data_IF_949594319925
#
_entry.id   IF_949594319925
#
_cell.length_a   1.000
_cell.length_b   1.000
_cell.length_c   1.000
_cell.angle_alpha   90.00
_cell.angle_beta   90.00
_cell.angle_gamma   90.00
#
_symmetry.space_group_name_H-M   'P 1'
#
loop_
_entity.id
_entity.type
_entity.pdbx_description
1 polymer ?
#
# COMPACT_ATOMS: atom_id res chain seq x y z
N UNK A 1 41.03 6.98 -2.49
CA UNK A 1 41.04 6.22 -3.98
C UNK A 1 39.57 7.29 -4.21
N UNK A 2 40.17 8.25 -4.84
CA UNK A 2 38.94 9.38 -5.49
C UNK A 2 37.99 9.01 -6.35
N UNK A 3 36.74 9.14 -6.17
CA UNK A 3 35.78 8.81 -7.30
C UNK A 3 36.43 9.31 -8.77
N UNK A 4 37.10 10.38 -9.08
CA UNK A 4 37.61 10.62 -10.79
C UNK A 4 38.75 9.16 -10.84
N UNK A 5 39.27 8.70 -10.02
CA UNK A 5 40.23 7.45 -10.47
C UNK A 5 39.23 6.43 -10.72
N UNK A 6 38.06 6.01 -10.35
CA UNK A 6 37.20 4.73 -10.85
C UNK A 6 37.16 4.82 -11.97
N UNK A 7 36.79 4.11 -12.58
CA UNK A 7 36.51 3.48 -14.02
C UNK A 7 34.85 4.11 -14.09
N UNK A 8 34.99 4.86 -15.71
CA UNK A 8 33.45 5.56 -16.30
C UNK A 8 32.11 4.35 -15.96
N UNK A 9 32.67 3.67 -16.10
CA UNK A 9 31.01 2.32 -15.92
C UNK A 9 30.85 2.29 -14.15
N UNK A 10 32.01 2.35 -13.27
CA UNK A 10 31.49 2.84 -12.19
C UNK A 10 31.25 3.71 -11.68
N UNK A 11 31.63 4.48 -12.10
CA UNK A 11 31.10 6.09 -11.80
C UNK A 11 29.64 6.18 -12.18
N UNK A 12 29.18 5.91 -13.41
CA UNK A 12 27.80 6.29 -14.25
C UNK A 12 27.04 4.90 -13.03
N UNK A 13 27.39 4.05 -12.81
CA UNK A 13 26.69 2.99 -11.94
C UNK A 13 26.11 3.55 -10.25
N UNK A 14 27.44 4.42 -10.09
CA UNK A 14 27.04 5.31 -8.57
C UNK A 14 26.61 6.27 -8.94
N UNK A 15 26.51 7.02 -10.48
CA UNK A 15 25.37 8.14 -10.78
C UNK A 15 24.04 7.79 -10.77
N UNK A 16 23.93 6.48 -11.92
CA UNK A 16 22.76 6.30 -12.14
C UNK A 16 21.75 6.09 -10.47
N UNK A 17 22.48 5.77 -9.20
CA UNK A 17 21.69 5.88 -8.08
C UNK A 17 21.27 7.02 -7.98
N UNK A 18 21.56 8.05 -8.03
CA UNK A 18 21.34 9.58 -7.68
C UNK A 18 20.16 9.47 -8.23
N UNK A 19 19.81 9.31 -9.86
CA UNK A 19 18.52 9.71 -10.52
C UNK A 19 17.47 8.90 -9.47
N UNK A 20 16.47 9.54 -10.04
CA UNK A 20 15.10 9.11 -9.29
C UNK A 20 14.59 7.97 -10.29
N UNK A 21 13.96 6.83 -10.24
CA UNK A 21 13.59 5.83 -10.69
C UNK A 21 11.98 6.42 -11.17
N UNK A 22 11.49 7.15 -10.56
CA UNK A 22 10.15 8.22 -10.83
C UNK A 22 10.45 9.20 -10.71
N UNK A 23 9.54 10.12 -12.01
CA UNK A 23 9.34 11.11 -12.38
C UNK A 23 7.96 11.50 -11.79
N UNK A 24 7.68 12.63 -11.77
CA UNK A 24 6.11 13.01 -11.56
C UNK A 24 6.01 13.94 -12.78
N UNK A 25 5.14 13.60 -13.50
CA UNK A 25 4.41 14.21 -14.79
C UNK A 25 4.13 15.73 -14.50
N UNK A 26 4.13 16.50 -13.78
CA UNK A 26 3.53 17.84 -13.20
C UNK A 26 4.60 18.70 -13.69
N UNK A 27 4.20 19.66 -15.09
CA UNK A 27 5.30 20.71 -15.40
C UNK A 27 6.60 20.39 -16.15
N UNK A 28 7.46 20.91 -16.13
CA UNK A 28 8.92 20.71 -16.90
C UNK A 28 9.92 20.25 -15.71
N UNK A 29 10.36 18.88 -16.64
CA UNK A 29 11.34 17.73 -15.56
C UNK A 29 12.13 18.47 -15.02
N UNK A 30 11.99 19.07 -13.89
CA UNK A 30 13.19 19.47 -13.52
C UNK A 30 14.41 18.49 -13.16
N UNK A 31 15.04 19.10 -13.71
CA UNK A 31 16.96 18.32 -13.42
C UNK A 31 16.49 18.07 -12.24
N UNK A 32 17.08 16.19 -11.86
CA UNK A 32 16.94 16.06 -10.27
C UNK A 32 18.20 17.05 -9.28
N UNK A 33 17.63 17.73 -8.64
CA UNK A 33 18.45 18.97 -7.98
C UNK A 33 19.37 18.27 -7.30
N UNK A 34 19.97 17.00 -7.24
CA UNK A 34 21.05 16.34 -7.14
C UNK A 34 22.16 16.08 -7.70
N UNK A 35 21.42 15.91 -9.16
CA UNK A 35 22.60 16.18 -10.73
C UNK A 35 23.02 17.63 -11.19
N UNK A 36 22.33 18.41 -10.09
CA UNK A 36 22.94 19.85 -10.99
C UNK A 36 24.34 20.38 -10.54
N UNK A 37 24.52 20.09 -9.31
CA UNK A 37 25.58 20.51 -8.86
C UNK A 37 26.84 19.40 -9.00
N UNK A 38 26.67 18.35 -9.70
CA UNK A 38 27.10 16.93 -10.24
C UNK A 38 27.73 17.79 -11.56
N UNK A 39 27.07 18.40 -12.44
CA UNK A 39 27.37 18.43 -14.00
C UNK A 39 28.06 19.85 -13.91
N UNK A 40 28.04 20.92 -13.21
CA UNK A 40 28.56 22.02 -12.91
C UNK A 40 30.56 21.75 -11.94
N UNK A 41 30.55 20.49 -11.19
CA UNK A 41 31.46 20.64 -10.51
C UNK A 41 32.90 19.55 -11.73
N UNK A 42 32.40 19.25 -12.46
CA UNK A 42 33.26 18.35 -13.56
C UNK A 42 33.35 18.07 -14.41
N UNK A 43 34.02 18.29 -15.92
CA UNK A 43 33.94 17.93 -16.89
C UNK A 43 33.74 16.47 -17.46
N UNK A 44 34.39 15.73 -16.69
CA UNK A 44 34.26 14.69 -17.10
C UNK A 44 33.04 13.58 -16.35
N UNK A 45 32.46 14.55 -15.09
CA UNK A 45 30.67 13.94 -14.29
C UNK A 45 30.39 14.48 -15.09
N UNK A 46 30.48 15.67 -15.97
CA UNK A 46 29.25 16.21 -17.06
C UNK A 46 29.50 15.57 -18.01
N UNK A 47 30.24 14.72 -19.05
CA UNK A 47 30.66 13.72 -19.80
C UNK A 47 29.60 12.33 -19.51
N UNK A 48 29.94 11.91 -18.26
CA UNK A 48 29.43 10.77 -17.72
C UNK A 48 27.72 11.10 -17.51
N UNK A 49 27.40 12.49 -16.87
CA UNK A 49 25.96 12.39 -16.61
C UNK A 49 25.64 13.00 -18.25
N UNK A 50 25.89 13.22 -19.25
CA UNK A 50 25.08 13.54 -20.44
C UNK A 50 25.03 11.92 -20.94
N UNK A 51 25.60 10.72 -20.89
CA UNK A 51 25.90 9.34 -21.37
C UNK A 51 24.41 8.88 -20.59
N UNK A 52 24.53 9.07 -19.37
CA UNK A 52 23.47 8.75 -18.43
C UNK A 52 22.43 9.27 -18.63
N UNK A 53 22.08 10.21 -18.72
CA UNK A 53 20.99 10.86 -19.53
C UNK A 53 20.08 10.75 -21.38
N UNK A 54 21.31 10.27 -21.38
CA UNK A 54 20.70 9.92 -22.55
C UNK A 54 19.92 8.05 -22.83
N UNK A 55 20.72 7.52 -21.77
CA UNK A 55 20.20 6.17 -21.16
C UNK A 55 19.27 5.79 -20.05
N UNK A 56 19.39 7.01 -19.82
CA UNK A 56 18.45 6.77 -18.66
C UNK A 56 16.56 6.88 -19.19
N UNK A 57 15.85 5.75 -18.45
CA UNK A 57 14.30 6.22 -18.77
C UNK A 57 13.34 6.09 -17.31
N UNK A 58 13.54 6.81 -16.76
CA UNK A 58 12.61 7.19 -16.05
C UNK A 58 11.04 6.64 -16.08
N UNK A 59 10.68 5.66 -15.17
CA UNK A 59 8.66 6.11 -15.10
C UNK A 59 8.47 7.22 -14.32
N UNK A 60 7.72 7.71 -15.45
CA UNK A 60 6.75 9.05 -15.34
C UNK A 60 5.22 8.50 -14.76
N UNK A 61 5.19 9.27 -13.54
CA UNK A 61 4.33 8.64 -12.72
C UNK A 61 3.35 10.24 -12.96
N UNK A 62 2.22 9.35 -13.21
CA UNK A 62 0.53 9.95 -13.53
C UNK A 62 -0.19 10.21 -12.41
N UNK A 63 -0.18 11.64 -11.46
CA UNK A 63 -1.08 11.50 -10.39
C UNK A 63 -2.80 11.60 -10.46
N UNK A 64 -2.88 12.87 -11.81
CA UNK A 64 -3.83 13.26 -11.96
C UNK A 64 -4.81 12.98 -13.45
N UNK A 65 -5.64 12.74 -13.63
CA UNK A 65 -6.35 12.23 -15.08
C UNK A 65 -5.97 13.74 -16.14
N UNK A 66 -6.04 15.01 -15.45
CA UNK A 66 -5.43 16.20 -16.44
C UNK A 66 -4.21 16.18 -16.96
N UNK A 67 -2.96 15.11 -15.99
CA UNK A 67 -1.88 15.48 -16.70
C UNK A 67 -1.28 14.76 -17.67
N UNK A 68 -2.56 13.83 -18.18
CA UNK A 68 -2.16 12.54 -19.18
C UNK A 68 -1.82 13.12 -20.49
N UNK A 69 -2.49 14.07 -21.09
CA UNK A 69 -2.47 15.11 -22.12
C UNK A 69 -1.04 15.17 -22.56
N UNK A 70 -0.55 15.98 -20.97
CA UNK A 70 0.70 16.51 -21.41
C UNK A 70 1.50 15.75 -21.48
N UNK A 71 1.75 14.63 -21.08
CA UNK A 71 2.83 13.52 -20.75
C UNK A 71 2.00 12.71 -22.42
N UNK A 72 1.32 12.38 -22.99
CA UNK A 72 1.59 11.97 -23.92
C UNK A 72 1.73 12.98 -25.41
N UNK A 73 1.71 14.36 -25.01
CA UNK A 73 2.21 15.54 -25.95
C UNK A 73 3.73 15.36 -25.50
N UNK A 74 4.29 15.73 -24.83
CA UNK A 74 5.76 15.15 -24.01
C UNK A 74 6.56 14.08 -24.83
N UNK A 75 5.80 13.03 -24.69
CA UNK A 75 6.07 11.41 -25.69
C UNK A 75 6.55 11.47 -26.84
N UNK A 76 5.22 12.35 -27.16
CA UNK A 76 5.10 12.63 -29.45
C UNK A 76 5.98 13.31 -29.64
N UNK A 77 6.37 14.61 -29.41
CA UNK A 77 6.70 15.69 -29.83
C UNK A 77 8.87 15.34 -29.69
N UNK A 78 9.06 14.37 -29.11
CA UNK A 78 10.34 14.14 -29.37
C UNK A 78 11.60 15.06 -29.11
N UNK A 79 11.21 15.67 -28.01
CA UNK A 79 11.65 17.02 -28.10
C UNK A 79 12.95 17.37 -28.31
N UNK A 80 13.44 18.37 -29.53
CA UNK A 80 14.40 18.58 -29.52
C UNK A 80 15.38 19.56 -28.56
N UNK A 81 15.27 19.23 -27.32
CA UNK A 81 15.80 19.98 -26.24
C UNK A 81 16.76 19.36 -25.68
N UNK A 82 17.72 19.95 -25.35
CA UNK A 82 19.51 19.22 -25.20
C UNK A 82 19.31 18.31 -24.25
N UNK A 83 18.64 17.92 -23.46
CA UNK A 83 18.22 17.18 -22.39
C UNK A 83 17.29 16.26 -21.88
N UNK A 84 15.99 15.71 -22.30
CA UNK A 84 15.16 15.26 -21.88
C UNK A 84 14.90 13.80 -22.12
N UNK A 85 15.54 13.43 -20.95
CA UNK A 85 15.22 11.59 -21.01
C UNK A 85 13.70 11.38 -21.50
N UNK A 86 13.25 10.47 -22.87
CA UNK A 86 12.16 9.87 -22.84
C UNK A 86 11.92 9.21 -22.30
N UNK A 87 10.54 9.07 -21.76
CA UNK A 87 9.86 8.08 -20.81
C UNK A 87 9.70 6.91 -21.45
N UNK A 88 10.00 5.92 -21.30
CA UNK A 88 9.58 4.46 -21.66
C UNK A 88 8.47 3.78 -20.61
N UNK A 89 8.65 4.24 -19.57
CA UNK A 89 7.47 3.99 -18.79
C UNK A 89 6.45 4.97 -18.34
N UNK A 90 5.03 4.44 -18.08
CA UNK A 90 4.47 5.94 -17.95
C UNK A 90 3.33 4.76 -16.72
N UNK A 91 3.32 5.24 -15.62
CA UNK A 91 2.03 4.78 -14.55
C UNK A 91 1.55 5.70 -14.28
N UNK A 92 -0.07 5.21 -14.85
CA UNK A 92 -1.48 5.94 -14.30
C UNK A 92 -1.61 5.58 -12.45
N UNK A 93 -1.32 6.71 -11.57
CA UNK A 93 -1.57 6.30 -9.78
C UNK A 93 -3.31 6.56 -9.84
N UNK A 94 -4.34 5.50 -9.91
CA UNK A 94 -5.61 5.54 -10.17
C UNK A 94 -6.54 6.33 -8.86
N UNK A 95 -6.04 5.91 -7.72
CA UNK A 95 -5.76 6.08 -6.46
C UNK A 95 -5.42 6.98 -5.95
N UNK A 96 -4.32 7.90 -6.60
CA UNK A 96 -3.46 9.45 -5.86
C UNK A 96 -4.06 10.00 -5.40
N UNK A 97 -5.26 11.11 -5.91
CA UNK A 97 -5.97 11.88 -5.66
C UNK A 97 -7.12 11.77 -4.59
N UNK A 98 -7.18 10.38 -3.89
CA UNK A 98 -8.62 9.49 -3.41
C UNK A 98 -8.65 10.26 -1.85
N UNK A 99 -9.55 10.82 -2.05
CA UNK A 99 -10.03 11.05 -0.21
C UNK A 99 -10.78 9.91 0.59
N UNK A 100 -9.58 9.84 1.84
CA UNK A 100 -10.30 8.62 2.67
C UNK A 100 -10.51 9.10 3.64
N UNK A 101 -11.96 9.13 3.57
CA UNK A 101 -12.85 9.60 4.77
C UNK A 101 -12.81 8.55 5.74
N UNK A 102 -12.65 8.46 7.02
CA UNK A 102 -12.55 7.65 8.09
C UNK A 102 -14.37 7.68 8.78
N UNK A 103 -15.63 7.67 8.36
CA UNK A 103 -16.70 7.62 8.77
C UNK A 103 -16.44 7.54 10.81
N UNK A 104 -16.77 8.35 11.36
CA UNK A 104 -16.47 8.39 12.63
C UNK A 104 -17.99 7.44 13.18
N UNK A 105 -18.63 7.24 12.47
CA UNK A 105 -20.15 6.47 12.88
C UNK A 105 -20.41 5.44 12.47
N UNK A 106 -18.99 4.71 11.91
CA UNK A 106 -19.47 3.05 12.15
C UNK A 106 -19.74 2.20 11.11
N UNK A 107 -20.44 3.00 10.16
CA UNK A 107 -21.17 2.44 8.82
C UNK A 107 -21.40 3.48 7.33
N UNK A 108 -20.56 2.53 6.53
CA UNK A 108 -20.53 3.44 4.79
C UNK A 108 -19.19 4.25 4.65
N UNK A 109 -18.50 3.58 4.01
CA UNK A 109 -17.49 4.07 2.74
C UNK A 109 -16.56 5.13 3.36
N UNK A 110 -15.59 3.84 3.60
CA UNK A 110 -13.74 4.24 3.36
C UNK A 110 -13.21 4.71 2.81
N UNK A 111 -13.80 5.21 1.08
CA UNK A 111 -13.42 5.65 0.35
C UNK A 111 -14.28 6.66 -0.17
N UNK A 112 -14.85 7.74 0.35
CA UNK A 112 -15.75 8.88 0.29
C UNK A 112 -16.44 8.72 -1.25
N UNK A 113 -15.68 8.23 -2.01
CA UNK A 113 -15.87 7.86 -3.54
C UNK A 113 -16.70 7.17 -3.92
N UNK A 114 -17.19 6.84 -5.40
CA UNK A 114 -17.39 5.91 -6.01
C UNK A 114 -16.00 5.13 -7.15
N UNK A 115 -16.31 4.29 -7.32
CA UNK A 115 -15.40 4.02 -8.97
C UNK A 115 -15.78 5.11 -10.00
N UNK A 116 -16.60 5.38 -10.17
CA UNK A 116 -16.73 6.23 -10.90
C UNK A 116 -16.34 7.85 -11.08
N UNK A 117 -16.06 8.55 -9.64
CA UNK A 117 -15.34 9.70 -9.48
C UNK A 117 -14.04 9.45 -8.84
N UNK A 118 -13.42 8.15 -9.12
CA UNK A 118 -12.21 8.16 -9.52
C UNK A 118 -11.52 7.69 -10.46
N UNK A 119 -12.28 6.83 -11.48
CA UNK A 119 -11.79 5.77 -12.36
C UNK A 119 -12.58 6.80 -13.74
N UNK A 120 -13.80 7.27 -13.70
CA UNK A 120 -14.32 8.15 -14.74
C UNK A 120 -13.19 8.99 -15.54
N UNK A 121 -13.04 10.53 -14.66
CA UNK A 121 -11.55 11.32 -15.14
C UNK A 121 -10.92 10.79 -16.01
N UNK A 122 -10.28 9.17 -15.95
CA UNK A 122 -9.34 8.60 -16.59
C UNK A 122 -9.43 8.59 -17.64
N UNK A 123 -10.79 7.81 -17.61
CA UNK A 123 -11.32 7.66 -19.46
C UNK A 123 -11.48 8.74 -19.80
N UNK A 124 -12.60 9.25 -19.48
CA UNK A 124 -12.03 10.22 -20.25
C UNK A 124 -11.08 11.43 -20.40
N UNK A 125 -10.42 11.60 -19.55
CA UNK A 125 -8.84 12.38 -20.43
C UNK A 125 -7.79 11.53 -21.10
N UNK A 126 -8.25 9.80 -21.06
CA UNK A 126 -7.55 8.99 -21.91
C UNK A 126 -8.68 9.15 -23.70
N UNK A 127 -9.92 9.52 -23.79
CA UNK A 127 -10.94 9.61 -24.89
C UNK A 127 -10.79 11.24 -25.30
N UNK A 128 -10.14 12.53 -24.63
CA UNK A 128 -10.48 13.58 -25.18
C UNK A 128 -8.57 13.58 -25.67
N UNK A 129 -8.11 12.83 -25.50
CA UNK A 129 -6.63 12.50 -26.04
C UNK A 129 -6.56 11.77 -27.40
N UNK A 130 -7.65 10.82 -27.44
CA UNK A 130 -8.05 10.04 -28.68
C UNK A 130 -8.60 10.50 -30.05
N UNK A 131 -9.30 12.20 -29.87
CA UNK A 131 -9.84 12.67 -30.52
C UNK A 131 -9.03 13.26 -31.72
N UNK A 132 -9.48 13.18 -32.69
CA UNK A 132 -8.55 13.05 -34.27
C UNK A 132 -8.17 14.82 -34.65
N UNK A 133 -7.07 14.93 -34.69
CA UNK A 133 -7.15 16.29 -35.05
C UNK A 133 -6.99 15.83 -36.76
N UNK A 134 -8.74 15.86 -37.02
CA UNK A 134 -9.44 16.08 -38.34
C UNK A 134 -8.77 17.27 -39.41
N UNK A 135 -7.80 17.65 -38.88
CA UNK A 135 -7.39 18.54 -40.01
C UNK A 135 -5.86 17.97 -41.06
N UNK A 136 -7.24 17.39 -42.07
CA UNK A 136 -6.10 16.59 -43.30
C UNK A 136 -5.48 17.62 -44.06
N UNK A 137 -4.03 17.14 -43.15
CA UNK A 137 -2.80 17.57 -44.44
C UNK A 137 -1.87 16.80 -44.33
N UNK A 138 -1.98 16.09 -45.48
CA UNK A 138 -1.06 14.91 -45.99
C UNK A 138 0.15 14.95 -46.08
N UNK A 139 0.95 15.32 -45.58
CA UNK A 139 2.47 15.21 -44.87
C UNK A 139 2.87 13.94 -45.08
N UNK A 140 3.63 13.00 -45.80
CA UNK A 140 4.53 11.69 -45.71
C UNK A 140 5.55 12.44 -44.66
N UNK A 141 5.21 12.58 -43.57
CA UNK A 141 5.83 12.62 -42.46
C UNK A 141 6.69 10.83 -42.13
N UNK A 142 7.45 10.72 -42.22
CA UNK A 142 8.18 9.13 -41.37
C UNK A 142 8.02 9.41 -40.54
N UNK A 143 6.77 8.28 -39.61
CA UNK A 143 6.40 8.28 -38.11
C UNK A 143 7.77 8.16 -37.39
N UNK A 144 7.73 9.45 -36.94
CA UNK A 144 8.83 8.64 -35.50
C UNK A 144 8.68 7.80 -34.57
N UNK A 145 8.87 6.45 -34.67
CA UNK A 145 8.65 5.67 -33.16
C UNK A 145 8.45 6.12 -32.01
N UNK A 146 7.45 5.78 -31.12
CA UNK A 146 7.15 6.59 -30.13
C UNK A 146 8.04 5.70 -29.18
N UNK A 147 8.53 6.40 -28.03
CA UNK A 147 9.74 5.72 -26.93
C UNK A 147 8.90 5.46 -25.97
N UNK A 148 7.36 4.86 -25.89
CA UNK A 148 6.80 4.51 -24.93
C UNK A 148 6.57 2.64 -24.94
N UNK A 149 7.39 2.43 -24.19
CA UNK A 149 7.38 0.72 -24.38
C UNK A 149 6.37 0.28 -23.61
N UNK A 150 5.91 1.03 -22.14
CA UNK A 150 4.87 0.48 -21.14
C UNK A 150 4.49 1.30 -20.71
N UNK A 151 2.68 0.91 -20.49
CA UNK A 151 1.75 1.76 -19.44
C UNK A 151 1.51 0.68 -18.59
N UNK A 152 1.57 1.04 -17.12
CA UNK A 152 1.05 0.34 -16.76
C UNK A 152 0.38 0.96 -15.42
N UNK A 153 -0.84 0.77 -15.23
CA UNK A 153 -2.28 1.07 -14.54
C UNK A 153 -1.92 0.44 -13.07
N UNK A 154 -1.39 1.09 -12.51
CA UNK A 154 -1.10 1.54 -11.20
C UNK A 154 -2.65 1.23 -10.27
N UNK A 155 -2.87 0.13 -9.49
CA UNK A 155 -4.02 -0.05 -8.44
C UNK A 155 -3.85 -0.33 -7.23
N UNK A 156 -2.21 0.35 -7.08
CA UNK A 156 -2.40 0.68 -5.58
C UNK A 156 -3.81 1.30 -4.45
N UNK A 157 -4.49 0.68 -4.00
CA UNK A 157 -5.41 2.14 -2.98
C UNK A 157 -5.37 2.60 -2.28
N UNK A 158 -4.05 3.45 -2.21
CA UNK A 158 -3.58 4.42 -1.44
C UNK A 158 -3.09 6.20 -2.34
N UNK A 159 -3.72 6.83 -1.70
CA UNK A 159 -3.58 8.26 -1.98
C UNK A 159 -2.19 8.47 -1.93
N UNK A 160 -1.63 10.02 -2.45
CA UNK A 160 -0.11 10.45 -2.72
C UNK A 160 0.69 10.91 -1.35
N UNK A 161 -0.48 11.09 -0.48
CA UNK A 161 -0.19 11.91 1.04
C UNK A 161 -0.01 10.15 2.17
N UNK A 162 -0.61 9.27 1.98
CA UNK A 162 -0.16 7.96 2.77
C UNK A 162 1.25 7.15 2.41
N UNK A 163 1.05 7.38 0.94
CA UNK A 163 2.71 7.07 0.48
C UNK A 163 3.95 7.58 1.19
N UNK A 164 3.51 9.19 0.92
CA UNK A 164 4.53 10.40 1.21
C UNK A 164 4.44 10.58 2.61
N UNK A 165 3.76 10.81 3.60
CA UNK A 165 3.29 10.84 5.46
C UNK A 165 3.52 9.58 6.24
N UNK A 166 3.13 8.84 5.38
CA UNK A 166 2.67 7.08 6.46
C UNK A 166 2.93 6.08 5.88
N UNK A 167 4.13 5.92 4.98
CA UNK A 167 3.97 4.86 4.11
C UNK A 167 3.83 2.69 5.14
N UNK A 168 3.62 3.35 6.30
CA UNK A 168 3.28 1.84 6.79
C UNK A 168 1.96 1.69 6.39
N UNK A 169 0.98 2.92 6.57
CA UNK A 169 -0.66 2.99 5.95
C UNK A 169 -0.64 2.30 4.97
N UNK A 170 0.18 2.44 4.05
CA UNK A 170 -0.58 1.98 2.36
C UNK A 170 -0.72 0.06 2.62
N UNK A 171 0.09 -0.26 3.10
CA UNK A 171 0.13 -1.75 2.84
C UNK A 171 -1.10 -2.26 3.71
N UNK A 172 -1.70 -1.43 5.14
CA UNK A 172 -2.53 -1.73 6.23
C UNK A 172 -4.03 -1.34 5.13
N UNK A 173 -3.86 -0.86 4.77
CA UNK A 173 -4.85 -0.11 3.31
C UNK A 173 -5.36 -1.10 2.42
N UNK A 174 -4.36 -1.49 1.77
CA UNK A 174 -3.89 -2.44 0.32
C UNK A 174 -4.50 -3.53 1.34
N UNK A 175 -4.33 -4.26 1.95
CA UNK A 175 -4.74 -5.33 2.26
C UNK A 175 -6.56 -4.94 3.17
N UNK A 176 -7.18 -4.56 3.58
CA UNK A 176 -8.30 -3.94 3.74
C UNK A 176 -9.35 -4.84 3.45
N UNK A 177 -10.37 -5.31 3.77
CA UNK A 177 -11.13 -6.04 3.26
C UNK A 177 -12.08 -4.99 2.32
N UNK A 178 -12.48 -3.93 2.29
CA UNK A 178 -13.02 -2.99 2.00
C UNK A 178 -12.62 -2.34 -0.06
N UNK A 179 -11.18 -2.81 0.19
CA UNK A 179 -10.71 -2.64 -1.00
C UNK A 179 -11.22 -3.83 -1.73
N UNK A 180 -11.66 -4.99 -1.53
CA UNK A 180 -12.71 -5.80 -2.21
C UNK A 180 -13.74 -5.37 -3.02
N UNK A 181 -14.66 -4.46 -2.42
CA UNK A 181 -16.01 -3.46 -2.42
C UNK A 181 -15.17 -2.68 -3.25
N UNK A 182 -14.50 -1.87 -2.71
CA UNK A 182 -13.84 -0.93 -4.19
C UNK A 182 -13.35 -0.94 -5.51
N UNK A 183 -12.58 -1.85 -5.55
CA UNK A 183 -12.46 -3.20 -7.06
C UNK A 183 -13.54 -3.30 -7.29
N UNK A 184 -14.64 -4.24 -6.97
CA UNK A 184 -15.69 -4.58 -7.26
C UNK A 184 -16.73 -3.59 -7.79
N UNK A 185 -16.45 -1.98 -7.39
CA UNK A 185 -17.45 -1.24 -8.23
C UNK A 185 -16.87 -0.41 -9.03
N UNK A 186 -14.84 -0.85 -9.46
CA UNK A 186 -14.45 0.04 -10.26
C UNK A 186 -13.78 -0.72 -11.12
N UNK A 187 -13.82 -2.37 -11.35
CA UNK A 187 -13.51 -3.08 -12.17
C UNK A 187 -13.82 -2.77 -13.52
N UNK A 188 -15.48 -2.33 -14.31
CA UNK A 188 -15.92 -2.67 -14.99
C UNK A 188 -14.94 -1.02 -15.82
N UNK A 189 -14.97 0.26 -15.01
CA UNK A 189 -14.25 1.44 -15.29
C UNK A 189 -12.66 1.12 -15.44
N UNK A 190 -11.89 0.54 -14.90
CA UNK A 190 -10.71 -0.07 -15.27
C UNK A 190 -10.30 -0.80 -16.36
N UNK A 191 -11.28 -1.68 -16.77
CA UNK A 191 -11.12 -2.38 -18.20
C UNK A 191 -11.47 -1.71 -19.15
N UNK A 192 -12.46 -0.25 -18.85
CA UNK A 192 -12.89 0.72 -19.64
C UNK A 192 -11.68 1.47 -20.38
N UNK A 193 -11.00 1.68 -19.04
CA UNK A 193 -9.62 2.67 -19.21
C UNK A 193 -8.65 2.02 -20.03
N UNK A 194 -8.35 0.42 -19.82
CA UNK A 194 -7.41 -0.52 -20.24
C UNK A 194 -7.40 -0.57 -21.82
N UNK A 195 -9.05 -0.77 -22.41
CA UNK A 195 -9.31 -0.52 -23.76
C UNK A 195 -9.14 0.39 -24.24
N UNK A 196 -9.87 1.41 -23.57
CA UNK A 196 -9.37 3.31 -24.43
C UNK A 196 -7.79 3.08 -24.49
N UNK A 197 -7.03 2.81 -23.50
CA UNK A 197 -5.22 3.10 -23.80
C UNK A 197 -5.06 2.07 -24.83
N UNK A 198 -5.61 0.64 -24.62
CA UNK A 198 -5.52 -0.21 -25.97
C UNK A 198 -5.89 -0.04 -27.32
N UNK A 199 -6.67 0.59 -27.42
CA UNK A 199 -6.86 0.95 -28.81
C UNK A 199 -6.17 2.33 -29.36
N UNK A 200 -6.01 2.89 -28.60
CA UNK A 200 -5.03 4.14 -28.40
C UNK A 200 -3.46 4.03 -29.27
N UNK A 201 -3.51 2.61 -28.57
CA UNK A 201 -1.27 2.16 -28.64
C UNK A 201 -1.73 1.05 -29.69
N UNK A 202 -2.84 0.49 -30.23
CA UNK A 202 -2.96 -0.30 -30.95
C UNK A 202 -1.96 -0.61 -32.20
N UNK A 203 -1.93 0.88 -33.19
CA UNK A 203 -1.18 1.06 -34.32
C UNK A 203 0.04 1.06 -34.17
N UNK A 204 0.47 1.38 -32.63
CA UNK A 204 1.95 1.35 -31.66
C UNK A 204 2.50 0.20 -31.35
N UNK A 205 2.92 -0.46 -32.47
CA UNK A 205 3.85 -1.96 -32.33
C UNK A 205 4.90 -1.84 -31.49
N UNK A 206 4.37 -2.81 -30.31
CA UNK A 206 5.51 -2.33 -29.10
C UNK A 206 5.18 -2.28 -27.68
N UNK A 207 3.87 -1.21 -28.02
CA UNK A 207 3.78 -0.66 -26.46
C UNK A 207 2.59 -1.66 -25.54
N UNK A 208 3.18 -2.45 -24.61
CA UNK A 208 2.26 -3.15 -23.53
C UNK A 208 1.65 -2.12 -22.38
N UNK A 209 0.95 -2.42 -22.38
CA UNK A 209 -0.11 -2.11 -21.25
C UNK A 209 -0.20 -3.01 -20.08
N UNK A 210 -0.32 -2.89 -18.91
CA UNK A 210 -0.60 -3.62 -18.29
C UNK A 210 -0.97 -2.90 -16.72
N UNK A 211 -1.43 -4.10 -15.75
CA UNK A 211 -1.87 -3.72 -14.81
C UNK A 211 -1.05 -3.65 -13.56
N UNK A 212 -0.63 -3.19 -12.45
CA UNK A 212 0.23 -3.01 -11.83
C UNK A 212 0.15 -2.35 -10.32
N UNK A 213 0.97 -2.25 -9.55
CA UNK A 213 0.88 -1.71 -8.08
C UNK A 213 0.89 -2.84 -6.90
N UNK A 214 0.71 -2.36 -5.81
CA UNK A 214 -0.16 -3.23 -4.83
C UNK A 214 -1.27 -3.69 -4.48
N UNK A 215 -1.60 -4.75 -4.26
CA UNK A 215 -3.23 -5.08 -4.58
C UNK A 215 -3.20 -5.82 -3.25
N UNK A 216 -3.74 -6.18 -2.50
CA UNK A 216 -4.53 -7.38 -1.20
C UNK A 216 -4.97 -8.56 -2.03
N UNK A 217 -4.23 -9.61 -1.79
CA UNK A 217 -4.44 -10.89 -2.35
C UNK A 217 -5.94 -10.98 -2.01
N UNK A 218 -6.56 -10.59 -1.16
CA UNK A 218 -8.26 -11.15 -1.39
C UNK A 218 -9.15 -10.21 -2.02
N UNK A 219 -8.47 -9.18 -2.97
CA UNK A 219 -8.97 -8.57 -4.06
C UNK A 219 -8.80 -9.37 -5.64
N UNK A 220 -8.03 -10.22 -5.23
CA UNK A 220 -8.00 -11.24 -6.52
C UNK A 220 -8.52 -11.57 -7.49
N UNK A 221 -10.09 -12.01 -6.96
CA UNK A 221 -11.06 -12.21 -7.85
C UNK A 221 -11.43 -10.77 -8.83
N UNK A 222 -11.59 -9.74 -8.53
CA UNK A 222 -11.74 -8.38 -8.97
C UNK A 222 -10.67 -8.08 -9.48
N UNK A 223 -9.77 -8.33 -9.74
CA UNK A 223 -8.62 -8.30 -10.68
C UNK A 223 -8.87 -9.12 -11.82
N UNK A 224 -8.92 -10.13 -11.39
CA UNK A 224 -8.89 -11.29 -12.28
C UNK A 224 -10.37 -11.08 -13.40
N UNK A 225 -11.10 -10.36 -12.92
CA UNK A 225 -12.43 -9.86 -13.32
C UNK A 225 -12.05 -8.72 -14.45
N UNK A 226 -11.26 -7.82 -14.04
CA UNK A 226 -11.14 -6.55 -15.33
C UNK A 226 -10.01 -7.49 -16.48
N UNK A 227 -9.85 -8.59 -16.03
CA UNK A 227 -8.83 -9.29 -17.15
C UNK A 227 -9.91 -9.88 -17.97
N UNK A 228 -11.25 -10.08 -17.13
CA UNK A 228 -12.25 -11.48 -17.99
C UNK A 228 -13.11 -10.18 -18.87
N UNK A 229 -13.34 -9.03 -18.36
CA UNK A 229 -13.80 -8.09 -18.91
C UNK A 229 -13.31 -7.77 -20.11
N UNK A 230 -11.54 -7.40 -20.18
CA UNK A 230 -11.26 -7.13 -21.35
C UNK A 230 -11.39 -8.30 -22.23
N UNK A 231 -10.84 -9.21 -21.62
CA UNK A 231 -10.52 -10.78 -22.55
C UNK A 231 -11.98 -11.14 -22.98
N UNK A 232 -12.95 -10.85 -23.23
CA UNK A 232 -14.37 -11.19 -24.01
C UNK A 232 -14.34 -10.89 -25.88
N UNK A 233 -13.01 -12.19 -26.05
CA UNK A 233 -13.05 -11.94 -27.59
C UNK A 233 -14.56 -13.41 -27.37
N UNK A 234 -15.43 -12.45 -28.64
CA UNK A 234 -16.70 -12.67 -28.84
C UNK A 234 -17.09 -14.56 -28.80
N UNK A 235 -16.47 -15.33 -28.16
CA UNK A 235 -16.55 -16.75 -28.75
C UNK A 235 -16.68 -17.62 -26.61
N UNK A 236 -16.36 -17.27 -26.20
CA UNK A 236 -16.91 -17.74 -24.53
C UNK A 236 -18.47 -16.68 -24.04
N UNK A 237 -19.23 -17.53 -24.46
CA UNK A 237 -20.43 -17.45 -23.68
C UNK A 237 -21.00 -17.48 -21.96
N UNK A 238 -20.00 -16.32 -22.04
CA UNK A 238 -21.03 -15.42 -20.42
C UNK A 238 -22.22 -15.11 -21.33
N UNK A 239 -23.26 -15.43 -20.30
CA UNK A 239 -24.60 -15.00 -20.90
C UNK A 239 -24.90 -13.96 -21.11
N UNK A 240 -24.88 -13.45 -22.68
CA UNK A 240 -25.10 -11.95 -22.98
C UNK A 240 -26.01 -11.64 -21.95
N UNK A 241 -26.87 -12.12 -21.31
CA UNK A 241 -27.37 -11.44 -20.64
C UNK A 241 -27.49 -10.79 -19.11
N UNK A 242 -26.32 -11.52 -18.85
CA UNK A 242 -25.63 -10.80 -16.70
C UNK A 242 -24.88 -9.91 -17.78
N UNK A 243 -23.97 -9.95 -18.77
CA UNK A 243 -23.10 -9.14 -19.76
C UNK A 243 -23.64 -7.46 -19.73
N UNK A 244 -24.72 -7.78 -20.15
CA UNK A 244 -25.77 -6.35 -20.24
C UNK A 244 -26.37 -5.99 -19.19
N UNK A 245 -26.60 -6.41 -18.26
CA UNK A 245 -27.21 -6.06 -16.88
C UNK A 245 -25.97 -5.50 -16.29
N UNK A 246 -24.86 -5.55 -16.44
CA UNK A 246 -23.59 -5.25 -15.71
C UNK A 246 -22.75 -4.16 -16.63
N UNK A 247 -23.48 -4.17 -18.09
CA UNK A 247 -22.70 -2.95 -18.64
C UNK A 247 -23.24 -1.66 -18.26
N UNK A 248 -22.41 -0.52 -17.89
CA UNK A 248 -22.83 0.85 -17.58
C UNK A 248 -23.68 1.44 -19.04
N UNK A 249 -24.22 2.04 -18.33
CA UNK A 249 -24.83 2.96 -20.26
C UNK A 249 -23.97 3.82 -20.44
N UNK A 250 -23.61 3.57 -22.16
CA UNK A 250 -22.91 3.94 -22.67
C UNK A 250 -21.66 3.66 -23.00
N UNK A 251 -21.39 2.19 -22.46
CA UNK A 251 -20.30 1.08 -22.58
C UNK A 251 -20.19 0.97 -24.04
N UNK A 252 -18.64 1.08 -24.42
CA UNK A 252 -18.39 0.74 -25.74
C UNK A 252 -17.53 -0.75 -25.42
N UNK A 253 -18.02 -1.75 -26.12
CA UNK A 253 -17.50 -3.19 -25.88
C UNK A 253 -16.02 -3.02 -27.08
N UNK A 254 -14.63 -2.50 -26.29
CA UNK A 254 -13.59 -2.25 -27.19
C UNK A 254 -13.03 -4.12 -27.27
N UNK A 255 -13.29 -4.53 -28.24
CA UNK A 255 -12.35 -5.64 -28.32
C UNK A 255 -11.14 -5.69 -28.55
N UNK A 256 -10.26 -6.10 -27.19
CA UNK A 256 -8.96 -6.16 -27.66
C UNK A 256 -8.30 -7.55 -27.79
N UNK A 257 -7.59 -7.97 -28.67
CA UNK A 257 -6.75 -8.76 -28.66
C UNK A 257 -5.85 -9.19 -27.64
N UNK A 258 -5.64 -8.68 -26.53
CA UNK A 258 -4.62 -8.33 -25.68
C UNK A 258 -4.97 -9.12 -24.32
N UNK A 259 -4.40 -9.66 -23.64
CA UNK A 259 -4.69 -10.03 -22.37
C UNK A 259 -4.13 -9.21 -21.70
N UNK A 260 -4.80 -9.20 -20.22
CA UNK A 260 -4.65 -8.20 -19.47
C UNK A 260 -3.90 -8.89 -18.19
N UNK A 261 -1.86 -8.32 -18.23
CA UNK A 261 -1.63 -8.95 -17.59
C UNK A 261 -1.31 -7.87 -16.22
N UNK A 262 -1.54 -8.68 -14.82
CA UNK A 262 -1.10 -8.25 -13.50
C UNK A 262 0.17 -8.28 -13.30
N UNK A 263 1.41 -7.36 -13.52
CA UNK A 263 2.64 -7.51 -13.16
C UNK A 263 3.05 -6.63 -12.15
N UNK A 264 1.84 -6.56 -10.63
CA UNK A 264 2.35 -5.35 -9.51
C UNK A 264 2.36 -6.82 -8.70
N UNK A 265 2.14 -6.57 -6.92
CA UNK A 265 2.51 -7.37 -5.69
C UNK A 265 1.28 -7.52 -5.29
N UNK A 266 1.08 -8.94 -4.78
CA UNK A 266 0.25 -8.97 -4.14
C UNK A 266 0.51 -9.24 -2.62
N UNK A 267 -0.42 -8.39 -1.77
CA UNK A 267 -0.06 -8.29 0.07
C UNK A 267 -1.20 -9.90 0.47
N UNK A 268 -0.21 -10.48 1.57
CA UNK A 268 -1.17 -11.05 2.19
C UNK A 268 -1.38 -10.49 3.49
N UNK A 269 -2.68 -10.43 3.97
CA UNK A 269 -2.50 -9.97 5.56
C UNK A 269 -1.98 -11.21 6.29
N UNK A 270 -1.65 -10.14 7.30
CA UNK A 270 -0.97 -11.40 8.49
C UNK A 270 0.59 -11.49 8.47
N UNK A 271 1.36 -11.78 7.59
CA UNK A 271 2.73 -11.43 6.95
C UNK A 271 3.13 -9.87 7.04
N UNK A 272 2.23 -9.34 5.73
CA UNK A 272 3.08 -7.82 5.48
C UNK A 272 2.47 -6.88 6.47
N UNK A 273 1.68 -6.83 7.46
CA UNK A 273 1.55 -5.90 8.26
C UNK A 273 2.44 -5.36 8.87
N UNK A 274 2.59 -4.32 8.93
CA UNK A 274 3.90 -3.50 10.02
C UNK A 274 3.83 -4.08 11.49
N UNK A 275 5.22 -4.14 11.75
CA UNK A 275 4.94 -5.17 13.38
C UNK A 275 4.25 -4.82 14.26
N UNK A 276 4.26 -3.37 14.20
CA UNK A 276 3.65 -1.70 15.23
C UNK A 276 2.22 -2.00 15.27
N UNK A 277 1.66 -2.11 14.21
CA UNK A 277 0.21 -2.42 14.45
C UNK A 277 -0.27 -3.65 14.16
N UNK A 278 0.38 -5.01 14.59
CA UNK A 278 -0.07 -6.35 14.34
C UNK A 278 0.14 -7.13 16.15
N UNK A 279 -1.29 -6.93 16.40
CA UNK A 279 -1.50 -7.16 18.11
C UNK A 279 -0.44 -8.99 18.42
N UNK A 280 -0.40 -9.55 17.13
CA UNK A 280 0.02 -10.83 17.84
C UNK A 280 2.13 -10.35 17.69
N UNK A 281 2.64 -9.57 16.97
CA UNK A 281 3.76 -9.05 16.45
C UNK A 281 4.16 -8.79 17.56
N UNK A 282 3.68 -7.09 18.44
CA UNK A 282 3.67 -6.45 19.72
C UNK A 282 3.81 -7.41 20.49
N UNK A 283 2.50 -8.01 21.06
CA UNK A 283 2.97 -9.07 22.09
C UNK A 283 3.98 -9.58 22.03
N UNK A 284 4.07 -10.61 21.19
CA UNK A 284 5.51 -11.52 21.42
C UNK A 284 6.97 -10.11 21.11
N UNK A 285 6.58 -9.56 20.70
CA UNK A 285 8.31 -8.12 20.87
C UNK A 285 8.29 -8.30 22.35
N UNK A 286 6.66 -7.89 23.08
CA UNK A 286 6.69 -7.73 24.82
C UNK A 286 6.94 -9.00 25.34
N UNK A 287 7.26 -9.95 24.81
CA UNK A 287 7.93 -11.49 25.52
C UNK A 287 6.01 -12.33 25.83
N UNK A 288 5.35 -11.92 25.13
CA UNK A 288 4.22 -12.43 25.62
C UNK A 288 4.16 -13.74 24.44
N UNK A 289 4.12 -14.96 24.92
CA UNK A 289 3.70 -16.43 24.08
C UNK A 289 2.37 -16.15 23.46
N UNK A 290 2.45 -16.38 22.11
CA UNK A 290 0.85 -16.08 21.22
C UNK A 290 1.26 -17.49 20.47
N UNK A 291 -0.23 -18.31 20.87
CA UNK A 291 -0.50 -19.46 20.23
C UNK A 291 -0.83 -19.08 18.30
N UNK A 292 0.40 -19.39 17.35
CA UNK A 292 -0.46 -18.65 16.01
C UNK A 292 -1.17 -19.51 15.60
N UNK A 293 -2.42 -18.96 15.22
CA UNK A 293 -3.35 -19.79 14.52
C UNK A 293 -2.95 -20.42 13.16
N UNK A 294 -3.41 -21.38 13.10
CA UNK A 294 -2.61 -22.13 11.68
C UNK A 294 -3.07 -21.83 10.54
N UNK A 295 -1.97 -21.46 9.71
CA UNK A 295 -2.25 -21.65 8.09
C UNK A 295 -0.89 -22.93 8.02
N UNK A 296 -1.45 -24.15 7.80
CA UNK A 296 -0.89 -25.16 7.35
C UNK A 296 0.45 -24.90 6.93
N UNK A 297 1.45 -25.37 7.20
CA UNK A 297 3.20 -24.83 6.89
C UNK A 297 3.80 -24.01 7.50
N UNK A 298 3.90 -24.07 8.70
CA UNK A 298 5.25 -23.16 9.36
C UNK A 298 5.59 -24.42 10.45
N UNK A 299 6.98 -24.93 9.75
CA UNK A 299 7.90 -24.99 10.53
C UNK A 299 7.70 -24.94 12.09
N UNK A 300 7.12 -25.50 12.97
CA UNK A 300 7.85 -25.26 14.49
C UNK A 300 9.29 -24.77 14.19
N UNK A 301 9.74 -23.92 14.40
CA UNK A 301 11.30 -23.31 14.80
C UNK A 301 11.13 -23.92 16.56
N UNK A 302 11.09 -24.56 16.83
CA UNK A 302 11.83 -25.61 18.16
C UNK A 302 13.06 -24.84 17.89
N UNK A 303 13.34 -24.00 19.26
CA UNK A 303 14.56 -22.74 18.96
C UNK A 303 15.59 -23.71 20.44
N UNK A 304 15.86 -24.14 20.11
CA UNK A 304 16.39 -25.01 21.59
C UNK A 304 17.34 -24.17 21.85
N UNK A 305 17.40 -23.26 23.22
CA UNK A 305 18.08 -22.32 23.63
C UNK A 305 17.74 -22.21 25.42
N UNK A 306 18.76 -22.41 26.13
CA UNK A 306 18.63 -22.41 27.16
C UNK A 306 18.04 -21.34 27.55
N UNK A 307 16.97 -20.74 28.72
CA UNK A 307 16.05 -20.08 29.08
C UNK A 307 17.19 -18.28 29.32
N UNK A 308 18.44 -18.33 29.57
CA UNK A 308 19.63 -17.91 29.71
C UNK A 308 19.28 -16.57 28.28
N UNK A 309 19.74 -17.64 27.38
CA UNK A 309 19.91 -17.42 25.70
C UNK A 309 19.32 -16.77 24.93
N UNK A 310 17.46 -17.34 25.42
CA UNK A 310 15.84 -16.63 25.05
C UNK A 310 16.01 -14.86 25.64
N UNK A 311 16.52 -14.86 27.30
CA UNK A 311 16.85 -13.49 27.95
C UNK A 311 17.70 -12.71 27.24
N UNK A 312 18.76 -13.25 26.81
CA UNK A 312 19.96 -12.61 26.04
C UNK A 312 19.56 -12.28 24.44
N UNK A 313 19.05 -12.87 24.08
CA UNK A 313 18.33 -12.52 22.48
C UNK A 313 17.31 -11.55 22.33
N UNK A 314 16.52 -11.53 23.67
CA UNK A 314 15.43 -10.51 24.06
C UNK A 314 16.02 -8.87 23.92
N UNK A 315 16.76 -8.82 25.25
CA UNK A 315 18.00 -7.88 25.30
C UNK A 315 18.60 -7.55 24.37
N UNK A 316 18.81 -7.95 23.20
CA UNK A 316 19.82 -7.63 21.80
C UNK A 316 19.17 -7.07 21.00
N UNK A 317 17.38 -7.52 20.88
CA UNK A 317 16.01 -7.17 20.03
C UNK A 317 15.41 -6.00 20.39
N UNK A 318 15.74 -6.13 21.89
CA UNK A 318 15.01 -4.57 22.41
C UNK A 318 15.95 -3.62 22.13
N UNK A 319 17.38 -3.55 22.15
CA UNK A 319 18.40 -2.65 22.13
C UNK A 319 18.66 -2.33 20.67
N UNK A 320 18.36 -3.33 19.28
CA UNK A 320 18.98 -3.18 18.38
C UNK A 320 18.00 -2.33 17.52
N UNK A 321 16.81 -2.23 18.08
CA UNK A 321 15.44 -1.40 17.21
C UNK A 321 15.68 -0.12 17.51
N UNK A 322 16.46 0.70 17.27
CA UNK A 322 16.08 2.15 17.51
C UNK A 322 14.88 3.13 17.34
N UNK A 323 13.77 2.48 17.47
CA UNK A 323 12.60 2.99 17.67
C UNK A 323 12.54 3.75 18.67
N UNK A 324 12.56 4.27 19.69
CA UNK A 324 12.16 4.74 20.79
C UNK A 324 10.97 4.01 21.46
N UNK A 325 10.71 3.22 20.98
CA UNK A 325 9.62 1.78 21.62
C UNK A 325 9.91 1.35 22.87
N UNK A 326 9.73 2.14 23.78
CA UNK A 326 9.64 1.46 25.57
C UNK A 326 8.62 0.43 25.33
N UNK A 327 8.95 -0.74 25.59
CA UNK A 327 8.72 -1.97 26.10
C UNK A 327 7.94 -1.51 27.61
N UNK A 328 6.00 -1.74 27.94
CA UNK A 328 5.68 -1.52 28.89
C UNK A 328 7.03 -2.54 30.22
N UNK A 329 7.35 -1.60 31.47
CA UNK A 329 8.10 -2.26 32.23
C UNK A 329 7.08 -3.55 32.39
N UNK A 330 6.82 -4.58 32.23
CA UNK A 330 6.30 -6.38 32.32
C UNK A 330 7.86 -6.89 32.72
N UNK A 331 7.64 -6.97 33.95
CA UNK A 331 9.12 -7.13 34.47
C UNK A 331 9.81 -8.35 33.84
N UNK A 332 10.85 -8.79 34.09
CA UNK A 332 11.50 -9.67 33.22
C UNK A 332 11.10 -11.15 33.05
N UNK A 333 10.61 -11.46 34.47
CA UNK A 333 9.73 -12.55 34.95
C UNK A 333 8.31 -13.11 34.42
N UNK A 334 7.86 -11.65 34.38
CA UNK A 334 6.10 -11.72 33.38
C UNK A 334 6.43 -12.82 32.22
N UNK A 335 7.35 -12.98 31.82
CA UNK A 335 7.23 -13.44 30.29
C UNK A 335 7.02 -15.17 30.71
N UNK A 336 7.17 -16.08 32.25
CA UNK A 336 7.00 -16.90 31.97
C UNK A 336 5.53 -17.09 33.05
N UNK A 337 5.14 -16.24 33.16
CA UNK A 337 3.43 -16.04 33.76
C UNK A 337 2.54 -16.41 33.26
N UNK A 338 2.40 -15.44 32.01
CA UNK A 338 1.44 -15.96 31.30
C UNK A 338 1.42 -17.22 30.08
N UNK A 339 0.41 -17.86 29.87
CA UNK A 339 -0.03 -18.97 29.37
C UNK A 339 0.10 -18.62 27.87
N UNK A 340 0.55 -19.23 26.61
CA UNK A 340 0.43 -18.75 25.30
C UNK A 340 -1.13 -18.27 24.61
N UNK A 341 -0.93 -16.98 24.96
CA UNK A 341 -2.30 -16.00 24.66
C UNK A 341 -2.66 -16.58 23.28
N UNK A 342 -4.07 -16.73 22.70
CA UNK A 342 -4.45 -17.11 21.51
C UNK A 342 -5.49 -15.73 21.27
N UNK A 343 -4.41 -14.73 20.55
CA UNK A 343 -5.56 -13.13 20.24
C UNK A 343 -6.76 -13.52 19.32
N UNK A 344 -7.75 -13.80 19.84
CA UNK A 344 -8.90 -13.50 19.04
C UNK A 344 -8.67 -12.79 17.80
N UNK A 345 -9.61 -13.57 16.26
CA UNK A 345 -10.14 -11.80 15.57
C UNK A 345 -10.47 -10.84 15.47
N UNK A 346 -11.46 -10.65 16.87
CA UNK A 346 -11.66 -9.43 16.82
C UNK A 346 -11.08 -8.51 18.15
N UNK A 347 -10.16 -9.05 19.19
CA UNK A 347 -8.69 -8.03 19.79
C UNK A 347 -7.77 -7.96 18.42
N UNK A 348 -7.49 -8.66 17.46
CA UNK A 348 -6.43 -8.75 16.64
C UNK A 348 -7.01 -7.06 15.55
N UNK A 349 -7.99 -7.13 15.19
CA UNK A 349 -8.88 -5.98 14.36
C UNK A 349 -9.25 -5.23 15.27
N UNK A 350 -9.18 -5.26 16.30
CA UNK A 350 -9.82 -3.92 17.40
C UNK A 350 -8.59 -3.37 17.34
N UNK A 351 -7.05 -4.18 18.33
CA UNK A 351 -5.92 -3.33 18.38
C UNK A 351 -5.43 -2.31 16.90
N UNK A 352 -5.73 -3.27 15.76
CA UNK A 352 -5.27 -2.38 14.57
C UNK A 352 -6.32 -1.30 14.24
N UNK A 353 -7.27 -1.01 14.85
CA UNK A 353 -8.62 0.08 14.15
C UNK A 353 -7.66 0.98 15.03
N UNK A 354 -7.43 0.70 16.92
CA UNK A 354 -7.32 1.75 17.84
C UNK A 354 -5.59 1.99 17.63
N UNK A 355 -4.37 1.35 16.59
CA UNK A 355 -3.62 1.71 16.39
C UNK A 355 -3.34 2.81 15.38
N UNK A 356 -4.19 2.32 14.61
CA UNK A 356 -3.97 2.89 13.07
C UNK A 356 -4.29 4.22 13.87
N UNK A 357 -5.29 4.76 14.27
CA UNK A 357 -5.84 5.98 14.99
C UNK A 357 -4.46 7.23 15.79
N UNK A 358 -4.11 6.38 16.81
CA UNK A 358 -3.31 6.42 18.04
C UNK A 358 -2.71 5.41 18.61
N UNK A 359 -1.58 5.22 17.40
CA UNK A 359 -0.57 4.02 17.89
C UNK A 359 -0.51 4.21 19.67
N UNK A 360 -0.03 5.01 20.15
CA UNK A 360 0.34 5.02 21.68
C UNK A 360 -0.44 4.66 22.50
N UNK A 361 -2.05 5.04 22.18
CA UNK A 361 -2.55 4.81 23.19
C UNK A 361 -3.20 3.28 23.01
N UNK A 362 -3.10 2.68 22.22
CA UNK A 362 -3.17 1.39 21.60
C UNK A 362 -2.34 0.55 22.56
N UNK A 363 -0.94 0.80 22.47
CA UNK A 363 -0.23 0.32 23.22
C UNK A 363 -0.05 0.60 24.59
N UNK A 364 -0.63 1.40 25.25
CA UNK A 364 -0.44 1.74 26.64
C UNK A 364 -1.82 0.88 27.12
N UNK A 365 -2.92 0.68 26.10
CA UNK A 365 -3.96 -0.35 26.78
C UNK A 365 -3.55 -1.88 26.72
N UNK A 366 -2.48 -2.14 25.21
CA UNK A 366 -2.22 -3.70 25.42
C UNK A 366 -1.34 -3.42 26.54
N UNK A 367 -0.28 -2.70 27.46
CA UNK A 367 0.72 -2.82 28.11
C UNK A 367 0.01 -3.22 29.43
N UNK A 368 -1.07 -2.02 29.72
CA UNK A 368 -1.63 -2.41 31.00
C UNK A 368 -2.82 -3.10 30.84
N UNK A 369 -3.26 -3.63 29.58
CA UNK A 369 -4.26 -5.21 30.38
C UNK A 369 -3.19 -6.10 30.11
N UNK A 370 -1.94 -6.25 29.83
CA UNK A 370 -1.03 -7.48 29.72
C UNK A 370 -0.16 -7.01 31.29
N UNK A 371 0.15 -6.14 32.01
CA UNK A 371 0.50 -5.76 33.55
C UNK A 371 -0.34 -6.59 34.50
N UNK A 372 -2.13 -5.93 34.02
CA UNK A 372 -2.80 -6.63 35.01
C UNK A 372 -3.05 -8.12 34.73
N UNK A 373 -2.80 -8.59 33.86
CA UNK A 373 -2.66 -10.61 33.78
C UNK A 373 -2.12 -10.92 34.13
N UNK A 374 -0.51 -10.08 34.32
CA UNK A 374 0.21 -10.77 35.24
C UNK A 374 0.20 -10.99 36.71
N UNK A 375 -0.29 -9.84 37.24
CA UNK A 375 -0.47 -9.42 38.69
C UNK A 375 -1.61 -10.39 39.16
N UNK A 376 -3.04 -10.46 38.61
CA UNK A 376 -3.65 -11.46 38.48
C UNK A 376 -3.38 -12.99 39.01
N UNK A 377 -2.40 -13.56 37.92
CA UNK A 377 -1.34 -15.01 38.07
C UNK A 377 -0.75 -14.97 39.47
N UNK A 378 -0.16 -13.89 39.50
CA UNK A 378 0.92 -13.92 40.88
C UNK A 378 0.33 -13.58 42.23
N UNK A 379 -0.91 -12.87 41.92
CA UNK A 379 -1.90 -12.76 43.24
C UNK A 379 -2.60 -13.79 44.09
N UNK A 380 -2.68 -15.20 42.82
CA UNK A 380 -3.28 -16.19 43.27
C UNK A 380 -3.58 -16.93 45.00
N UNK A 381 -3.59 -16.59 45.54
CA UNK A 381 -3.72 -16.45 47.14
C UNK A 381 -3.87 -15.71 48.05
N UNK A 382 -4.43 -14.23 47.76
CA UNK A 382 -5.61 -13.63 48.90
C UNK A 382 -6.64 -13.43 48.39
N UNK A 383 -7.66 -12.84 49.35
CA UNK A 383 -9.13 -12.70 49.40
C UNK A 383 -8.75 -11.20 49.09
N UNK A 384 -7.99 -10.28 48.85
CA UNK A 384 -8.13 -8.94 48.60
C UNK A 384 -8.54 -8.96 46.78
N UNK A 385 -10.05 -8.77 46.47
CA UNK A 385 -10.69 -8.11 45.38
C UNK A 385 -9.92 -6.53 44.86
N UNK A 386 -9.11 -7.00 43.93
CA UNK A 386 -8.27 -5.82 43.20
C UNK A 386 -9.30 -5.61 41.74
N UNK A 387 -9.09 -4.58 41.62
CA UNK A 387 -9.78 -3.99 40.31
C UNK A 387 -9.24 -2.82 39.94
N UNK A 388 -9.20 -2.63 38.72
CA UNK A 388 -8.37 -1.26 37.76
C UNK A 388 -9.55 -1.04 36.64
N UNK A 389 -9.31 0.47 37.05
CA UNK A 389 -10.16 1.32 36.60
C UNK A 389 -9.64 1.97 34.55
N UNK A 390 -10.22 1.63 33.61
CA UNK A 390 -9.20 1.94 32.56
C UNK A 390 -9.77 3.65 32.51
N UNK A 391 -8.80 4.64 32.25
CA UNK A 391 -8.86 5.96 31.65
C UNK A 391 -10.42 6.01 30.99
N UNK A 392 -11.43 7.19 30.63
CA UNK A 392 -12.29 7.36 29.97
C UNK A 392 -11.66 7.38 28.43
N UNK A 393 -12.74 6.53 27.34
CA UNK A 393 -12.14 6.51 26.45
C UNK A 393 -13.20 6.29 25.13
N UNK A 394 -12.82 6.86 24.16
CA UNK A 394 -13.94 6.00 22.99
C UNK A 394 -14.44 4.73 22.87
N UNK A 395 -15.75 4.66 22.19
CA UNK A 395 -16.05 3.25 21.99
C UNK A 395 -15.14 1.94 21.93
N UNK A 396 -14.56 2.53 20.52
CA UNK A 396 -13.66 1.69 19.89
C UNK A 396 -12.06 1.38 20.88
N UNK A 397 -11.54 2.02 21.87
CA UNK A 397 -10.95 1.85 23.04
C UNK A 397 -11.20 1.22 23.79
N UNK A 398 -11.91 1.51 24.83
CA UNK A 398 -13.72 0.49 25.54
C UNK A 398 -13.62 -0.76 25.06
N UNK A 399 -13.85 -0.98 23.81
CA UNK A 399 -14.21 -2.04 23.28
C UNK A 399 -12.84 -3.15 23.04
N UNK A 400 -11.29 -2.46 22.48
CA UNK A 400 -10.37 -3.05 22.93
C UNK A 400 -9.82 -3.78 24.43
N UNK A 401 -10.39 -2.69 25.43
CA UNK A 401 -9.88 -3.51 26.66
C UNK A 401 -10.67 -4.70 26.93
N UNK A 402 -12.09 -4.73 26.52
CA UNK A 402 -12.92 -5.64 27.25
C UNK A 402 -12.26 -6.85 26.16
N UNK A 403 -11.75 -6.87 25.06
CA UNK A 403 -11.81 -8.14 24.33
C UNK A 403 -10.44 -8.29 24.82
N UNK A 404 -9.36 -7.59 25.01
CA UNK A 404 -8.10 -8.23 25.41
C UNK A 404 -7.99 -8.70 27.10
N UNK A 405 -9.14 -7.98 27.32
CA UNK A 405 -9.23 -8.76 28.94
C UNK A 405 -9.95 -10.31 28.61
N UNK A 406 -10.58 -10.35 28.10
CA UNK A 406 -11.61 -11.49 27.15
C UNK A 406 -10.48 -12.58 26.89
N UNK A 407 -9.52 -12.44 26.13
CA UNK A 407 -8.30 -13.18 25.37
C UNK A 407 -7.62 -13.60 26.68
N UNK A 408 -7.23 -12.96 27.16
CA UNK A 408 -6.47 -13.67 28.46
C UNK A 408 -7.41 -13.88 30.18
N UNK A 409 -8.54 -14.06 29.85
CA UNK A 409 -9.40 -14.74 31.03
C UNK A 409 -9.66 -13.83 32.00
N UNK A 410 -9.38 -12.10 31.52
CA UNK A 410 -9.73 -11.54 33.02
C UNK A 410 -11.35 -11.09 32.67
N UNK A 411 -12.35 -10.81 34.14
CA UNK A 411 -13.16 -10.50 33.71
C UNK A 411 -13.59 -8.85 33.93
N UNK A 412 -14.33 -8.42 32.96
CA UNK A 412 -14.26 -6.94 32.67
C UNK A 412 -15.81 -6.45 32.80
N UNK A 413 -15.70 -5.11 33.25
CA UNK A 413 -17.28 -4.72 32.88
C UNK A 413 -17.50 -3.20 32.27
N UNK A 414 -18.35 -2.92 31.84
CA UNK A 414 -18.66 -1.27 31.31
C UNK A 414 -19.40 -0.39 32.57
N UNK A 415 -18.19 0.53 33.54
CA UNK A 415 -18.86 1.29 34.31
C UNK A 415 -19.72 2.78 33.87
N UNK A 416 -20.69 3.08 34.18
CA UNK A 416 -21.49 4.50 33.65
C UNK A 416 -21.18 5.32 35.29
N UNK A 417 -20.22 5.85 35.46
CA UNK A 417 -20.49 6.91 36.75
C UNK A 417 -20.61 8.72 35.98
N UNK A 418 -21.15 9.35 36.13
CA UNK A 418 -22.20 10.68 35.84
C UNK A 418 -22.18 11.08 34.39
N UNK A 419 -22.42 9.75 33.63
CA UNK A 419 -22.83 9.57 32.25
C UNK A 419 -21.32 9.61 31.58
N UNK A 420 -20.14 9.17 32.09
CA UNK A 420 -19.15 8.95 31.24
C UNK A 420 -19.02 7.17 31.53
N UNK A 421 -18.53 7.11 30.45
CA UNK A 421 -18.03 5.53 30.66
C UNK A 421 -16.88 5.37 30.48
N UNK A 422 -16.12 4.08 31.46
CA UNK A 422 -15.27 4.03 31.46
C UNK A 422 -15.38 1.73 31.47
N UNK A 423 -14.05 1.22 31.72
CA UNK A 423 -13.89 -0.17 31.54
C UNK A 423 -13.46 -0.91 32.65
N UNK A 424 -13.48 -1.48 33.93
CA UNK A 424 -13.02 -2.05 35.02
C UNK A 424 -12.79 -3.45 34.84
N UNK A 425 -11.75 -3.68 34.70
CA UNK A 425 -10.93 -4.84 34.98
C UNK A 425 -10.84 -5.46 36.34
N UNK A 426 -11.57 -6.52 37.20
CA UNK A 426 -11.46 -7.73 38.27
C UNK A 426 -10.66 -8.42 37.93
N UNK A 427 -9.40 -8.82 38.87
CA UNK A 427 -8.38 -9.82 39.13
C UNK A 427 -8.66 -11.01 39.52
#
# INVERSE_FOLDING_TARGET
MHFLDCPAELRQAILSHLLPNEVRATGSISKPSAVLPLLLSCKTIRSDVQELCASWTPTFRVDRPQDIAGVLKTCRQGNGGPVEAAPDTIRLRLFAETKIKYSKYGNSHWFASTGETIIGPWVEAVDDCLVPKTTTTTTTTTSKAHTIKTIIIDLTPAPVWMEQDRPDWVRATVIDRRCKLLFGTCASLIAQLFAALSEKFDDEAGVTIQLGGEVGWKCRSEVDQIDALVGVDGDKRYDANELDMMKPPGWRCARTNRSVTFAGSWLRGGKDNPIHLSLPHISRRWGVPTKLGGGSSSSSINIPGSECELKRRRRLLAKKDGDGLESPHLGLDACGVLEPVDWSQDSITSYYKVAREDERAARDVLGRVLALAVESKQLCGGDSILWYDFPRAVRERRRLVHLLASDLGLASESVDEQGERFVRITL
#
